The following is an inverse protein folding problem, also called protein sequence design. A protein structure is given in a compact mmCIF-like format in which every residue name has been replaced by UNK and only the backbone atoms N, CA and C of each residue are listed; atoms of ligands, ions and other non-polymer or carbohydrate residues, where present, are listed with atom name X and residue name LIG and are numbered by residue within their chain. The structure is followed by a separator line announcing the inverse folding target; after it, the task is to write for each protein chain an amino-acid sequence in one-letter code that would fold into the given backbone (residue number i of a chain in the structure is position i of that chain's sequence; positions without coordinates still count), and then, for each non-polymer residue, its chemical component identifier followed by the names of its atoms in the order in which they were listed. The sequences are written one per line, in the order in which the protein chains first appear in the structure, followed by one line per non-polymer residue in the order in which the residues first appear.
data_IF_172850162306
#
_entry.id   IF_172850162306
#
_cell.length_a   1.000
_cell.length_b   1.000
_cell.length_c   1.000
_cell.angle_alpha   90.00
_cell.angle_beta   90.00
_cell.angle_gamma   90.00
#
_symmetry.space_group_name_H-M   'P 1'
#
loop_
_entity.id
_entity.type
_entity.pdbx_description
1 polymer ?
#
# COMPACT_ATOMS: atom_id res chain seq x y z
N UNK A 1 -9.57 -18.43 10.66
CA UNK A 1 -9.62 -17.19 10.81
C UNK A 1 -9.95 -17.21 9.24
N UNK A 2 -10.90 -17.04 8.52
CA UNK A 2 -11.58 -17.05 6.88
C UNK A 2 -11.34 -15.72 6.27
N UNK A 3 -10.71 -15.72 5.19
CA UNK A 3 -9.66 -14.58 4.70
C UNK A 3 -11.24 -13.60 3.85
N UNK A 4 -12.06 -14.64 3.04
CA UNK A 4 -13.18 -13.54 3.06
C UNK A 4 -14.05 -12.70 4.11
N UNK A 5 -14.40 -13.71 4.88
CA UNK A 5 -14.77 -12.73 6.27
C UNK A 5 -13.91 -11.42 6.46
N UNK A 6 -12.61 -11.66 6.60
CA UNK A 6 -11.88 -10.30 6.71
C UNK A 6 -12.08 -9.23 5.83
N UNK A 7 -11.48 -9.64 4.37
CA UNK A 7 -12.15 -8.94 3.61
C UNK A 7 -13.67 -8.18 3.60
N UNK A 8 -14.20 -8.74 3.87
CA UNK A 8 -15.77 -8.59 3.97
C UNK A 8 -15.95 -7.30 5.31
N UNK A 9 -15.35 -7.82 6.02
CA UNK A 9 -15.49 -7.02 7.51
C UNK A 9 -14.92 -5.97 7.49
N UNK A 10 -13.48 -5.28 6.55
CA UNK A 10 -13.10 -4.38 6.13
C UNK A 10 -13.53 -3.35 4.99
N UNK A 11 -13.94 -4.35 3.74
CA UNK A 11 -14.48 -3.37 2.83
C UNK A 11 -16.22 -2.77 3.79
N UNK A 12 -16.70 -3.73 4.30
CA UNK A 12 -17.85 -2.96 5.55
C UNK A 12 -17.46 -1.39 6.02
N UNK A 13 -16.29 -1.47 6.74
CA UNK A 13 -15.25 -0.73 7.72
C UNK A 13 -15.32 0.34 6.81
N UNK A 14 -14.75 0.57 5.39
CA UNK A 14 -14.23 1.41 5.07
C UNK A 14 -15.32 1.87 3.75
N UNK A 15 -16.71 1.35 3.46
CA UNK A 15 -17.53 1.49 3.00
C UNK A 15 -18.21 2.52 3.81
N UNK A 16 -18.45 1.97 5.04
CA UNK A 16 -19.44 3.19 6.28
C UNK A 16 -18.38 4.52 6.62
N UNK A 17 -17.41 4.20 6.78
CA UNK A 17 -16.59 5.59 6.36
C UNK A 17 -16.87 6.58 5.96
N UNK A 18 -16.83 5.90 4.02
CA UNK A 18 -16.64 6.46 3.29
C UNK A 18 -18.02 7.06 2.47
N UNK A 19 -18.98 6.20 2.97
CA UNK A 19 -20.39 6.59 1.96
C UNK A 19 -21.29 6.71 3.17
N UNK A 20 -21.50 6.18 4.49
CA UNK A 20 -22.33 6.35 5.29
C UNK A 20 -22.48 7.14 6.26
N UNK A 21 -21.14 7.29 7.17
CA UNK A 21 -20.99 7.80 8.24
C UNK A 21 -21.66 9.13 8.15
N UNK A 22 -22.06 10.20 9.06
CA UNK A 22 -22.19 11.65 8.77
C UNK A 22 -20.95 12.30 9.03
N UNK A 23 -21.00 13.24 8.20
CA UNK A 23 -20.32 14.24 8.17
C UNK A 23 -19.76 15.19 9.39
N UNK A 24 -18.87 15.05 10.52
CA UNK A 24 -18.87 15.58 11.43
C UNK A 24 -18.37 17.51 10.81
N UNK A 25 -18.76 17.94 11.65
CA UNK A 25 -18.31 19.29 12.15
C UNK A 25 -16.72 19.62 11.38
N UNK A 26 -16.19 20.29 10.62
CA UNK A 26 -14.65 20.50 10.08
C UNK A 26 -13.78 21.22 11.35
N UNK A 27 -12.95 20.50 11.92
CA UNK A 27 -11.61 21.69 12.59
C UNK A 27 -11.06 22.86 12.18
N UNK A 28 -10.92 23.75 12.55
CA UNK A 28 -10.03 24.35 12.13
C UNK A 28 -8.43 23.88 11.30
N UNK A 29 -8.66 24.25 10.03
CA UNK A 29 -7.34 23.34 9.09
C UNK A 29 -7.85 22.30 8.10
N UNK A 30 -8.97 21.63 8.61
CA UNK A 30 -10.03 20.68 7.87
C UNK A 30 -10.58 20.87 7.22
N UNK A 31 -10.69 21.02 5.53
CA UNK A 31 -11.59 21.81 4.81
C UNK A 31 -12.33 20.75 4.18
N UNK A 32 -13.50 20.74 3.73
CA UNK A 32 -14.56 20.38 3.24
C UNK A 32 -13.75 19.48 1.95
N UNK A 33 -13.49 19.86 1.30
CA UNK A 33 -12.43 19.15 -0.05
C UNK A 33 -11.44 18.05 0.77
N UNK A 34 -11.09 17.89 1.96
CA UNK A 34 -10.13 17.35 2.62
C UNK A 34 -11.18 16.26 3.09
N UNK A 35 -12.05 16.54 3.56
CA UNK A 35 -12.88 15.86 4.00
C UNK A 35 -13.81 14.72 2.70
N UNK A 36 -14.16 15.58 1.45
CA UNK A 36 -14.39 14.49 0.30
C UNK A 36 -12.92 13.41 -0.15
N UNK A 37 -12.00 14.14 0.19
CA UNK A 37 -10.73 13.31 -0.27
C UNK A 37 -10.08 12.01 0.27
N UNK A 38 -10.76 12.04 2.12
CA UNK A 38 -10.25 10.79 2.51
C UNK A 38 -11.59 9.83 2.56
N UNK A 39 -12.32 10.25 2.29
CA UNK A 39 -13.96 9.81 1.95
C UNK A 39 -13.66 8.71 0.64
N UNK A 40 -13.18 9.54 -0.50
CA UNK A 40 -12.56 8.78 -1.87
C UNK A 40 -11.38 7.83 -1.68
N UNK A 41 -10.69 8.03 -0.63
CA UNK A 41 -9.79 7.11 -0.31
C UNK A 41 -10.17 6.03 -0.13
N UNK A 42 -10.74 5.88 1.38
CA UNK A 42 -11.62 4.49 1.79
C UNK A 42 -12.20 4.17 0.58
N UNK A 43 -12.83 4.98 -0.17
CA UNK A 43 -13.62 3.79 -1.15
C UNK A 43 -12.91 3.15 -2.17
N UNK A 44 -11.78 3.67 -3.29
CA UNK A 44 -10.99 3.45 -3.60
C UNK A 44 -10.07 1.88 -2.83
N UNK A 45 -9.83 2.03 -1.61
CA UNK A 45 -9.35 0.98 -0.72
C UNK A 45 -10.72 -0.12 -0.54
N UNK A 46 -11.81 0.35 -0.56
CA UNK A 46 -13.20 -0.70 -0.49
C UNK A 46 -13.37 -1.29 -1.72
N UNK A 47 -13.11 -0.52 -3.02
CA UNK A 47 -12.85 -1.61 -4.03
C UNK A 47 -11.75 -2.19 -4.12
N UNK A 48 -10.55 -2.11 -4.15
CA UNK A 48 -9.43 -2.91 -4.15
C UNK A 48 -9.65 -4.20 -3.37
N UNK A 49 -9.93 -4.11 -1.99
CA UNK A 49 -10.50 -5.37 -1.37
C UNK A 49 -11.89 -6.19 -2.10
N UNK A 50 -12.69 -5.19 -3.00
CA UNK A 50 -13.77 -6.25 -3.64
C UNK A 50 -13.15 -6.84 -4.80
N UNK A 51 -11.95 -6.34 -5.33
CA UNK A 51 -11.71 -7.01 -6.24
C UNK A 51 -10.86 -7.89 -5.61
N UNK A 52 -10.02 -8.00 -4.56
CA UNK A 52 -8.99 -9.37 -4.02
C UNK A 52 -10.29 -10.25 -4.14
N UNK A 53 -11.53 -9.86 -3.05
CA UNK A 53 -12.81 -10.63 -2.76
C UNK A 53 -13.18 -11.31 -3.74
N UNK A 54 -13.44 -11.04 -4.83
CA UNK A 54 -13.95 -11.50 -6.14
C UNK A 54 -12.76 -12.55 -6.28
N UNK A 55 -11.54 -12.41 -6.60
CA UNK A 55 -10.55 -13.55 -7.02
C UNK A 55 -10.32 -14.50 -6.08
N UNK A 56 -10.40 -14.69 -5.05
CA UNK A 56 -10.25 -14.93 -3.80
C UNK A 56 -11.86 -16.03 -3.75
N UNK A 57 -12.96 -15.94 -3.95
CA UNK A 57 -13.81 -16.54 -4.55
C UNK A 57 -13.93 -17.38 -5.39
N UNK A 58 -13.15 -16.92 -6.22
CA UNK A 58 -13.01 -17.49 -7.48
C UNK A 58 -11.91 -18.42 -7.46
N UNK A 59 -11.23 -18.89 -6.56
CA UNK A 59 -9.91 -20.16 -6.36
C UNK A 59 -10.81 -20.91 -6.42
N UNK A 60 -10.54 -21.89 -7.00
CA UNK A 60 -11.47 -23.49 -7.40
C UNK A 60 -10.31 -24.71 -7.49
N UNK A 61 -10.69 -26.28 -6.92
CA UNK A 61 -9.82 -27.12 -7.06
C UNK A 61 -8.85 -27.43 -6.13
N UNK A 62 -8.31 -28.43 -5.99
CA UNK A 62 -7.43 -29.11 -4.88
C UNK A 62 -8.01 -29.12 -3.50
N UNK A 63 -7.43 -29.53 -2.35
CA UNK A 63 -7.36 -29.32 -1.21
C UNK A 63 -7.93 -28.05 -0.66
N UNK A 64 -8.58 -28.51 0.50
CA UNK A 64 -8.68 -27.25 1.52
C UNK A 64 -7.61 -26.53 1.92
N UNK A 65 -5.99 -27.35 2.26
CA UNK A 65 -5.30 -26.35 2.33
C UNK A 65 -4.30 -25.75 1.36
N UNK A 66 -4.56 -26.80 -0.15
CA UNK A 66 -4.20 -25.80 -1.02
C UNK A 66 -5.28 -24.44 -1.29
N UNK A 67 -6.61 -24.24 -1.26
CA UNK A 67 -7.01 -23.10 -1.56
C UNK A 67 -7.30 -22.35 -0.51
N UNK A 68 -6.38 -22.44 0.59
CA UNK A 68 -6.53 -21.53 1.70
C UNK A 68 -4.79 -21.03 1.69
N UNK A 69 -3.62 -21.81 0.91
CA UNK A 69 -2.56 -21.01 0.28
C UNK A 69 -2.71 -20.24 -0.68
N UNK A 70 -3.28 -20.68 -1.87
CA UNK A 70 -3.69 -19.65 -2.96
C UNK A 70 -4.53 -18.56 -2.58
N UNK A 71 -5.13 -18.46 -1.60
CA UNK A 71 -6.31 -17.11 -1.00
C UNK A 71 -5.07 -16.00 -0.43
N UNK A 72 -4.07 -17.40 0.49
CA UNK A 72 -3.07 -16.29 1.22
C UNK A 72 -1.62 -15.17 0.24
N UNK A 73 -1.83 -15.98 -1.18
CA UNK A 73 -1.18 -15.31 -2.27
C UNK A 73 -1.69 -14.56 -2.62
N UNK A 74 -2.97 -14.33 -3.19
CA UNK A 74 -3.67 -13.74 -3.37
C UNK A 74 -3.53 -12.40 -2.60
N UNK A 75 -3.74 -12.50 -1.58
CA UNK A 75 -4.14 -11.49 -0.05
C UNK A 75 -2.43 -10.64 0.03
N UNK A 76 -1.71 -11.33 -0.78
CA UNK A 76 -0.29 -10.99 0.29
C UNK A 76 0.35 -9.59 -0.65
N UNK A 77 -0.28 -8.80 -1.68
CA UNK A 77 -0.44 -7.40 -1.77
C UNK A 77 -0.76 -6.86 -0.83
N UNK A 78 -1.96 -6.91 -0.13
CA UNK A 78 -2.79 -6.58 0.64
C UNK A 78 -1.40 -6.15 2.00
N UNK A 79 -1.60 -7.08 1.83
CA UNK A 79 -0.59 -7.32 3.53
C UNK A 79 0.99 -6.75 3.32
N UNK A 80 1.29 -6.79 2.33
CA UNK A 80 2.58 -5.90 2.11
C UNK A 80 2.22 -4.32 2.16
N UNK A 81 0.94 -3.92 1.62
CA UNK A 81 0.82 -2.55 1.80
C UNK A 81 0.25 -2.20 2.82
N UNK A 82 -0.45 -2.30 3.70
CA UNK A 82 -0.73 -2.31 4.84
C UNK A 82 0.52 -2.06 6.45
N UNK A 83 1.56 -2.20 5.31
CA UNK A 83 2.35 -1.63 6.73
C UNK A 83 2.66 -0.35 6.97
N UNK A 84 3.16 0.18 5.97
CA UNK A 84 3.22 2.18 5.34
C UNK A 84 1.73 2.69 5.16
N UNK A 85 0.85 1.85 5.09
CA UNK A 85 -0.53 2.22 4.60
C UNK A 85 -1.23 3.70 5.37
N UNK A 86 -0.83 3.89 6.72
CA UNK A 86 -1.05 5.00 7.61
C UNK A 86 -0.05 6.11 7.23
N UNK A 87 1.64 6.31 6.81
CA UNK A 87 2.07 6.84 6.34
C UNK A 87 1.88 7.50 5.03
N UNK A 88 1.59 6.86 4.18
CA UNK A 88 0.98 6.96 2.93
C UNK A 88 -0.64 8.02 2.79
N UNK A 89 -1.18 7.25 3.94
CA UNK A 89 -2.20 8.26 3.86
C UNK A 89 -1.68 9.95 4.10
N UNK A 90 -0.78 10.13 5.42
CA UNK A 90 -0.52 11.32 6.17
C UNK A 90 0.27 11.86 5.31
N UNK A 91 0.75 11.34 4.08
CA UNK A 91 1.81 11.92 2.89
C UNK A 91 0.38 12.67 2.31
N UNK A 92 -0.83 12.22 1.97
CA UNK A 92 -1.67 13.08 0.93
C UNK A 92 -2.01 13.72 2.03
N UNK A 93 -2.54 13.65 3.40
CA UNK A 93 -3.68 14.50 4.37
C UNK A 93 -3.01 14.47 5.50
N UNK A 94 -2.79 15.98 5.59
CA UNK A 94 -2.28 16.36 6.71
C UNK A 94 -3.00 15.98 7.99
N UNK A 95 -4.56 15.96 8.06
CA UNK A 95 -5.49 15.53 9.13
C UNK A 95 -5.66 13.92 8.70
N UNK A 96 -5.55 12.83 9.48
CA UNK A 96 -6.40 11.57 8.96
C UNK A 96 -7.63 11.36 10.08
N UNK A 97 -8.88 12.49 10.14
CA UNK A 97 -9.47 12.58 11.39
C UNK A 97 -10.70 11.49 10.72
N UNK A 98 -10.90 10.79 11.72
CA UNK A 98 -11.57 9.34 11.49
C UNK A 98 -11.54 8.41 10.77
N UNK A 99 -10.76 9.05 9.51
CA UNK A 99 -9.91 8.02 8.52
C UNK A 99 -8.52 6.93 9.53
N UNK A 100 -7.54 7.41 10.13
CA UNK A 100 -6.74 7.10 11.36
C UNK A 100 -7.67 5.92 11.83
N UNK A 101 -8.53 5.89 12.41
CA UNK A 101 -8.77 4.49 13.20
C UNK A 101 -9.59 3.53 12.46
N UNK A 102 -10.28 3.79 10.85
CA UNK A 102 -10.50 2.67 9.90
C UNK A 102 -8.90 2.04 9.71
N UNK A 103 -8.22 2.98 9.14
CA UNK A 103 -6.62 2.27 8.60
C UNK A 103 -5.96 1.83 9.70
N UNK A 104 -6.52 2.16 11.26
CA UNK A 104 -5.16 1.75 12.00
C UNK A 104 -6.32 0.06 12.57
N UNK A 105 -7.24 0.35 12.79
CA UNK A 105 -8.08 -1.32 12.48
C UNK A 105 -7.59 -2.44 11.41
N UNK A 106 -7.65 -1.79 10.03
CA UNK A 106 -7.13 -2.30 8.84
C UNK A 106 -5.69 -3.17 9.42
N UNK A 107 -5.17 -2.21 9.77
CA UNK A 107 -3.17 -2.87 9.65
C UNK A 107 -3.67 -3.83 10.61
N UNK A 108 -4.15 -3.58 11.86
CA UNK A 108 -4.37 -3.99 12.93
C UNK A 108 -4.86 -5.88 12.67
N UNK A 109 -6.07 -5.81 11.48
CA UNK A 109 -6.73 -6.66 11.15
C UNK A 109 -5.61 -7.96 9.81
N UNK A 110 -4.69 -7.21 9.12
CA UNK A 110 -4.21 -7.76 8.25
C UNK A 110 -2.52 -8.21 9.07
N UNK A 111 -2.39 -7.33 10.10
CA UNK A 111 -1.00 -8.10 11.15
C UNK A 111 -1.51 -9.54 11.52
N UNK A 112 -2.88 -10.18 12.03
CA UNK A 112 -3.08 -11.30 11.97
C UNK A 112 -2.97 -12.41 10.75
N UNK A 113 -3.09 -12.01 9.21
CA UNK A 113 -2.19 -13.03 8.96
C UNK A 113 -0.95 -12.99 8.14
N UNK A 114 -0.51 -11.76 8.36
CA UNK A 114 1.10 -11.37 8.16
C UNK A 114 1.76 -12.84 9.01
N UNK A 115 1.17 -12.91 10.02
CA UNK A 115 2.15 -14.22 11.01
C UNK A 115 1.79 -14.98 10.04
N UNK A 116 0.97 -15.73 9.03
CA UNK A 116 1.29 -17.20 8.69
C UNK A 116 1.52 -17.26 7.46
N UNK A 117 2.15 -16.27 6.80
CA UNK A 117 2.89 -15.64 5.56
C UNK A 117 4.28 -16.64 5.82
N UNK A 118 4.35 -17.56 5.11
CA UNK A 118 5.65 -17.86 4.82
C UNK A 118 6.70 -17.61 3.27
N UNK A 119 7.72 -17.94 3.45
CA UNK A 119 8.81 -18.02 2.53
C UNK A 119 7.82 -18.21 0.75
N UNK A 120 7.69 -19.45 0.57
CA UNK A 120 6.59 -20.21 -0.27
C UNK A 120 5.49 -19.56 -0.79
N UNK A 121 4.51 -18.58 0.21
CA UNK A 121 3.64 -17.73 -0.16
C UNK A 121 4.14 -16.62 -1.29
N UNK A 122 5.71 -15.87 -1.11
CA UNK A 122 6.11 -15.23 -1.56
C UNK A 122 7.13 -15.26 -2.93
N UNK A 123 7.00 -16.80 -2.93
CA UNK A 123 7.81 -17.30 -3.78
C UNK A 123 6.89 -17.72 -5.12
N UNK A 124 5.68 -17.97 -5.08
CA UNK A 124 4.37 -18.32 -5.16
C UNK A 124 4.58 -16.54 -6.28
N UNK A 125 4.22 -15.87 -5.20
CA UNK A 125 3.60 -14.52 -5.61
C UNK A 125 4.75 -14.03 -6.74
N UNK A 126 5.78 -13.95 -6.11
CA UNK A 126 6.94 -13.47 -7.54
C UNK A 126 6.73 -13.97 -8.83
N UNK A 127 6.60 -15.48 -8.25
CA UNK A 127 6.53 -15.96 -10.15
C UNK A 127 5.56 -15.76 -10.71
N UNK A 128 4.45 -15.77 -10.59
CA UNK A 128 3.17 -15.42 -10.74
C UNK A 128 3.09 -13.47 -11.49
N UNK A 129 3.92 -12.99 -10.53
CA UNK A 129 4.15 -11.41 -11.00
C UNK A 129 4.97 -11.99 -12.28
N UNK A 130 6.15 -12.51 -12.35
CA UNK A 130 7.07 -12.48 -13.31
C UNK A 130 6.68 -13.04 -14.45
N UNK A 131 5.85 -14.36 -14.22
CA UNK A 131 4.93 -14.39 -15.67
C UNK A 131 3.58 -13.80 -16.37
N UNK A 132 3.13 -12.96 -15.41
CA UNK A 132 2.18 -11.99 -15.49
C UNK A 132 3.09 -10.68 -16.92
N UNK A 133 4.37 -10.80 -15.81
CA UNK A 133 5.04 -9.17 -16.41
C UNK A 133 5.89 -10.17 -18.28
N UNK A 134 5.65 -11.07 -18.36
CA UNK A 134 6.21 -11.54 -19.42
C UNK A 134 5.63 -11.52 -20.86
N UNK A 135 4.17 -12.00 -19.72
CA UNK A 135 3.30 -12.39 -21.51
C UNK A 135 2.86 -10.75 -21.69
N UNK A 136 2.75 -9.66 -21.08
CA UNK A 136 2.75 -8.39 -21.85
C UNK A 136 3.61 -7.90 -22.27
N UNK A 137 4.87 -8.35 -22.73
CA UNK A 137 5.60 -7.84 -23.41
C UNK A 137 6.07 -7.88 -24.79
N UNK A 138 4.77 -8.70 -25.17
CA UNK A 138 4.56 -8.56 -26.95
C UNK A 138 3.71 -8.20 -27.38
N UNK A 139 2.55 -7.19 -26.49
CA UNK A 139 1.39 -6.14 -27.57
C UNK A 139 1.53 -5.36 -26.76
N UNK A 140 1.34 -3.97 -28.37
CA UNK A 140 1.50 -2.51 -27.51
C UNK A 140 0.42 -2.09 -26.80
N UNK A 141 -0.32 -2.48 -26.68
CA UNK A 141 -1.48 -1.75 -25.55
C UNK A 141 -1.51 -1.40 -24.17
N UNK A 142 -0.54 -1.09 -23.96
CA UNK A 142 -0.31 -1.37 -22.27
C UNK A 142 -0.54 -0.24 -21.70
N UNK A 143 -1.00 0.46 -21.88
CA UNK A 143 -0.97 2.04 -20.41
C UNK A 143 -1.99 2.43 -19.98
N UNK A 144 -3.18 1.35 -20.22
CA UNK A 144 -4.41 1.43 -19.76
C UNK A 144 -5.35 0.38 -18.57
N UNK A 145 -4.46 -0.79 -18.59
CA UNK A 145 -4.65 -1.32 -17.18
C UNK A 145 -3.52 -1.59 -16.25
N UNK A 146 -2.32 -0.88 -16.68
CA UNK A 146 -1.49 -1.08 -15.77
C UNK A 146 -1.05 0.39 -14.41
N UNK A 147 -1.35 1.19 -15.14
CA UNK A 147 -0.79 2.64 -14.87
C UNK A 147 -2.28 3.34 -13.39
N UNK A 148 -2.63 1.91 -13.14
CA UNK A 148 -3.22 1.98 -11.69
C UNK A 148 -2.74 1.77 -10.40
N UNK A 149 -2.16 0.25 -10.58
CA UNK A 149 -1.70 -0.57 -9.49
C UNK A 149 0.04 -0.54 -9.09
N UNK A 150 0.50 0.15 -10.13
CA UNK A 150 1.85 0.29 -9.94
C UNK A 150 2.35 1.79 -10.41
N UNK A 151 1.74 2.54 -10.85
CA UNK A 151 2.23 4.15 -10.61
C UNK A 151 1.69 4.81 -9.52
N UNK A 152 3.16 4.45 -8.86
CA UNK A 152 3.36 5.64 -8.11
C UNK A 152 5.23 5.07 -8.03
N UNK A 153 5.68 5.92 -8.54
CA UNK A 153 7.21 5.87 -9.32
C UNK A 153 7.73 5.39 -7.76
N UNK A 154 8.54 4.31 -7.80
CA UNK A 154 9.21 3.89 -7.14
C UNK A 154 10.68 5.43 -7.16
N UNK A 155 10.56 6.18 -6.85
CA UNK A 155 11.73 6.82 -6.34
C UNK A 155 12.02 6.20 -5.44
N UNK A 156 13.39 5.27 -6.05
CA UNK A 156 14.30 5.28 -5.53
C UNK A 156 15.12 5.96 -5.09
N UNK A 157 14.88 6.53 -3.62
CA UNK A 157 15.69 7.50 -2.79
C UNK A 157 17.09 6.82 -3.50
N UNK A 158 17.72 7.57 -4.32
CA UNK A 158 19.21 7.29 -3.98
C UNK A 158 19.79 7.88 -2.97
N UNK A 159 20.57 6.77 -1.85
CA UNK A 159 20.90 7.51 -0.61
C UNK A 159 21.84 6.10 -0.42
N UNK A 160 22.87 7.53 -1.25
CA UNK A 160 24.54 7.39 -1.31
C UNK A 160 24.96 8.41 -2.00
N UNK A 161 25.82 9.06 -1.15
CA UNK A 161 26.97 8.96 0.21
C UNK A 161 27.30 10.76 0.28
N UNK A 162 27.30 10.57 1.67
CA UNK A 162 27.81 11.70 2.35
C UNK A 162 29.26 11.66 1.99
N UNK A 163 29.49 12.73 1.27
CA UNK A 163 30.77 13.38 0.88
C UNK A 163 31.51 14.58 1.96
N UNK A 164 31.39 14.12 3.18
CA UNK A 164 32.03 15.01 3.99
C UNK A 164 33.36 14.30 4.13
N UNK A 165 34.27 14.24 3.15
CA UNK A 165 35.36 14.14 2.92
C UNK A 165 36.42 15.77 3.18
N UNK A 166 36.72 16.20 3.68
CA UNK A 166 37.72 17.22 4.09
C UNK A 166 39.10 16.20 4.86
N UNK A 167 40.37 16.29 3.83
CA UNK A 167 41.23 16.67 4.49
C UNK A 167 42.50 17.20 3.63
N UNK A 168 42.96 18.37 4.02
CA UNK A 168 44.67 18.73 3.65
C UNK A 168 44.65 19.77 4.60
N UNK A 169 45.48 19.34 5.69
CA UNK A 169 45.78 20.06 6.57
C UNK A 169 47.19 20.83 5.92
N UNK A 170 47.89 22.08 6.48
CA UNK A 170 48.36 23.05 6.02
C UNK A 170 49.73 22.73 4.97
N UNK A 171 49.81 24.07 4.69
CA UNK A 171 51.10 25.04 4.48
C UNK A 171 50.46 26.63 4.07
N UNK A 172 50.85 27.38 5.26
CA UNK A 172 51.79 28.76 5.40
C UNK A 172 52.63 29.05 4.03
N UNK A 173 52.88 30.12 4.33
CA UNK A 173 53.27 31.64 3.55
C UNK A 173 52.49 32.66 3.10
N UNK A 174 52.36 34.09 3.00
CA UNK A 174 53.49 34.57 3.23
C UNK A 174 52.49 36.37 3.63
N UNK A 175 53.33 37.15 3.89
CA UNK A 175 53.08 38.59 3.87
C UNK A 175 52.61 39.24 2.82
N UNK A 176 51.73 40.49 2.67
CA UNK A 176 52.38 41.54 2.62
C UNK A 176 50.60 42.41 2.17
N UNK A 177 50.36 43.65 2.90
CA UNK A 177 50.11 45.08 2.56
C UNK A 177 49.49 45.76 1.55
N UNK A 178 48.24 46.67 1.46
CA UNK A 178 48.83 48.29 2.00
C UNK A 178 48.17 48.41 3.09
#
# INVERSE_FOLDING_TARGET
MNVEKFLEDNIKRLNYYGNIKKKGKPRMGDTAELQISRRAYADDMATKLRDVLYQIRNVRGGSQAEVEFKQMVILLPILKESQGLIEAAEVRFDFLKGLRGVLNKFKSDCNRFTKKITLEHERVFDRSLREHFSQFNTTERKRRYLGRYFAHPMMQNRRAKRDDYKPSAVRVTQRYVP
#
